data_IF_052611978883
#
_entry.id   IF_052611978883
#
_cell.length_a   1.000
_cell.length_b   1.000
_cell.length_c   1.000
_cell.angle_alpha   90.00
_cell.angle_beta   90.00
_cell.angle_gamma   90.00
#
_symmetry.space_group_name_H-M   'P 1'
#
loop_
_entity.id
_entity.type
_entity.pdbx_description
1 polymer ?
#
# COMPACT_ATOMS: atom_id res chain seq x y z
N UNK A 1 -30.74 -1.45 -6.49
CA UNK A 1 -29.02 -1.28 -5.91
C UNK A 1 -28.68 -0.55 -4.94
N UNK A 2 -28.28 -1.27 -4.35
CA UNK A 2 -27.53 -0.65 -2.41
C UNK A 2 -25.69 -0.63 -3.00
N UNK A 3 -25.74 0.65 -2.50
CA UNK A 3 -24.68 1.59 -2.21
C UNK A 3 -24.31 2.73 -1.70
N UNK A 4 -24.75 2.10 -0.12
CA UNK A 4 -24.68 3.41 0.53
C UNK A 4 -23.73 2.42 2.11
N UNK A 5 -22.33 1.77 1.79
CA UNK A 5 -21.55 1.35 2.93
C UNK A 5 -20.66 2.29 3.59
N UNK A 6 -21.01 3.38 3.72
CA UNK A 6 -19.27 4.06 4.40
C UNK A 6 -20.45 5.56 4.73
N UNK A 7 -20.76 5.49 6.25
CA UNK A 7 -19.62 5.40 7.26
C UNK A 7 -19.51 5.13 8.99
N UNK A 8 -20.45 3.96 8.89
CA UNK A 8 -19.95 3.56 10.34
C UNK A 8 -18.75 3.26 10.90
N UNK A 9 -17.76 2.37 9.70
CA UNK A 9 -16.39 2.41 9.72
C UNK A 9 -15.75 3.71 10.27
N UNK A 10 -16.22 4.84 10.30
CA UNK A 10 -15.13 5.93 9.89
C UNK A 10 -15.59 6.61 11.48
N UNK A 11 -16.57 6.51 12.07
CA UNK A 11 -17.10 6.73 13.78
C UNK A 11 -15.96 5.35 14.12
N UNK A 12 -16.19 4.71 14.06
CA UNK A 12 -15.49 3.49 15.04
C UNK A 12 -13.75 3.78 15.16
N UNK A 13 -13.37 4.45 13.74
CA UNK A 13 -11.91 4.80 14.19
C UNK A 13 -11.66 5.83 14.62
N UNK A 14 -12.45 7.13 15.20
CA UNK A 14 -12.22 7.98 15.78
C UNK A 14 -12.30 7.45 17.24
N UNK A 15 -12.85 6.57 17.71
CA UNK A 15 -13.31 5.89 18.98
C UNK A 15 -11.47 5.33 19.34
N UNK A 16 -10.82 4.91 18.74
CA UNK A 16 -9.46 4.61 18.98
C UNK A 16 -8.19 5.44 19.63
N UNK A 17 -7.54 4.62 20.64
CA UNK A 17 -6.47 5.79 21.00
C UNK A 17 -5.34 5.66 20.16
N UNK A 18 -4.93 6.97 20.08
CA UNK A 18 -4.15 7.42 19.10
C UNK A 18 -2.84 5.79 18.37
N UNK A 19 -2.16 5.26 19.40
CA UNK A 19 -1.39 3.78 19.33
C UNK A 19 -2.77 3.10 18.42
N UNK A 20 -3.37 2.97 18.81
CA UNK A 20 -4.04 2.01 18.18
C UNK A 20 -4.29 2.29 16.61
N UNK A 21 -4.62 3.63 16.38
CA UNK A 21 -5.49 4.27 15.08
C UNK A 21 -3.65 4.22 14.12
N UNK A 22 -2.92 4.82 14.99
CA UNK A 22 -1.48 4.38 14.25
C UNK A 22 -1.33 3.14 13.89
N UNK A 23 -1.17 2.14 14.36
CA UNK A 23 -1.11 1.22 14.43
C UNK A 23 -2.22 -0.03 13.14
N UNK A 24 -3.18 0.89 13.21
CA UNK A 24 -4.21 0.44 12.37
C UNK A 24 -3.81 1.21 10.92
N UNK A 25 -3.34 2.10 10.52
CA UNK A 25 -2.82 3.12 9.62
C UNK A 25 -2.14 2.58 8.98
N UNK A 26 -0.93 1.81 9.72
CA UNK A 26 0.37 1.35 9.11
C UNK A 26 -0.27 0.24 8.82
N UNK A 27 -0.73 -0.42 9.29
CA UNK A 27 -0.94 -2.52 8.91
C UNK A 27 -2.15 -2.05 7.79
N UNK A 28 -2.48 -1.14 7.79
CA UNK A 28 -3.49 -0.89 6.09
C UNK A 28 -2.65 -0.39 5.05
N UNK A 29 -1.89 0.25 5.52
CA UNK A 29 -0.90 1.29 4.30
C UNK A 29 -0.02 0.07 3.93
N UNK A 30 0.48 -0.62 5.16
CA UNK A 30 1.46 -2.29 4.15
C UNK A 30 0.51 -2.74 3.40
N UNK A 31 -0.39 -3.18 3.80
CA UNK A 31 -1.66 -4.35 2.82
C UNK A 31 -1.65 -3.69 1.94
N UNK A 32 -1.48 -2.05 1.87
CA UNK A 32 -1.64 -1.08 0.26
C UNK A 32 -0.58 -1.14 -0.47
N UNK A 33 0.70 -1.00 0.36
CA UNK A 33 1.98 -1.01 -0.54
C UNK A 33 2.05 -2.35 -1.32
N UNK A 34 1.64 -3.49 -0.37
CA UNK A 34 2.10 -4.80 -0.96
C UNK A 34 1.29 -5.17 -2.10
N UNK A 35 -0.22 -5.01 -2.46
CA UNK A 35 -1.07 -4.60 -3.41
C UNK A 35 -0.72 -3.99 -4.58
N UNK A 36 -0.16 -2.74 -4.25
CA UNK A 36 0.25 -1.52 -5.50
C UNK A 36 1.18 -2.21 -6.09
N UNK A 37 2.13 -2.69 -5.49
CA UNK A 37 3.68 -3.43 -6.05
C UNK A 37 3.26 -4.53 -6.77
N UNK A 38 2.36 -5.60 -6.43
CA UNK A 38 1.94 -6.36 -7.03
C UNK A 38 0.97 -6.03 -8.58
N UNK A 39 0.60 -5.59 -8.24
CA UNK A 39 -0.28 -4.89 -9.48
C UNK A 39 0.77 -4.05 -10.69
N UNK A 40 2.53 -2.94 -9.89
CA UNK A 40 2.52 -2.85 -10.88
C UNK A 40 3.58 -3.95 -11.68
N UNK A 41 4.15 -5.11 -11.08
CA UNK A 41 4.89 -6.05 -11.64
C UNK A 41 3.73 -6.99 -12.69
N UNK A 42 2.58 -7.43 -12.77
CA UNK A 42 1.55 -7.21 -13.02
C UNK A 42 1.48 -7.05 -14.60
N UNK A 43 1.51 -5.49 -14.08
CA UNK A 43 1.20 -4.19 -15.61
C UNK A 43 2.74 -4.73 -16.32
N UNK A 44 3.60 -4.74 -15.75
CA UNK A 44 5.00 -4.97 -16.49
C UNK A 44 5.15 -6.23 -17.26
N UNK A 45 4.38 -6.95 -16.96
CA UNK A 45 4.28 -8.46 -17.68
C UNK A 45 3.85 -8.23 -18.73
N UNK A 46 2.66 -7.38 -18.50
CA UNK A 46 1.78 -7.37 -19.57
C UNK A 46 2.19 -6.47 -20.88
N UNK A 47 2.89 -5.71 -20.71
CA UNK A 47 3.82 -4.41 -21.47
C UNK A 47 4.60 -5.20 -22.25
N UNK A 48 5.66 -6.07 -21.19
CA UNK A 48 6.58 -7.54 -21.96
C UNK A 48 6.10 -8.12 -22.75
N UNK A 49 4.65 -8.73 -22.99
CA UNK A 49 4.09 -9.62 -23.33
C UNK A 49 3.36 -9.05 -24.54
N UNK A 50 3.40 -7.65 -25.01
CA UNK A 50 2.55 -7.12 -25.76
C UNK A 50 1.20 -6.69 -25.70
N UNK A 51 0.78 -7.48 -24.44
CA UNK A 51 -0.96 -6.86 -24.40
C UNK A 51 -1.32 -5.99 -24.38
N UNK A 52 -0.51 -5.06 -23.77
CA UNK A 52 -0.45 -3.68 -23.45
C UNK A 52 0.60 -2.86 -23.77
N UNK A 53 0.26 -1.09 -24.84
CA UNK A 53 1.38 -0.50 -25.36
C UNK A 53 2.00 0.18 -23.96
N UNK A 54 3.52 -0.16 -24.40
CA UNK A 54 4.57 0.53 -23.69
C UNK A 54 4.37 2.26 -23.59
N UNK A 55 4.54 2.84 -22.70
CA UNK A 55 4.24 4.16 -22.01
C UNK A 55 4.89 4.28 -21.28
N UNK A 56 6.34 3.83 -20.56
CA UNK A 56 6.59 4.28 -19.69
C UNK A 56 7.74 3.65 -19.57
N UNK A 57 7.69 2.35 -19.70
CA UNK A 57 8.78 0.87 -19.78
C UNK A 57 8.77 -0.49 -18.83
N UNK A 58 8.26 -1.54 -18.89
CA UNK A 58 8.33 -2.79 -17.79
C UNK A 58 9.07 -2.78 -16.53
N UNK A 59 10.38 -1.65 -17.00
CA UNK A 59 11.51 -1.17 -15.60
C UNK A 59 11.08 -0.37 -14.89
N UNK A 60 10.19 0.74 -15.27
CA UNK A 60 10.20 1.54 -14.03
C UNK A 60 8.55 1.23 -13.29
N UNK A 61 7.96 0.40 -14.08
CA UNK A 61 7.06 -0.55 -12.63
C UNK A 61 7.60 -1.33 -11.84
N UNK A 62 8.96 -2.25 -12.40
CA UNK A 62 9.36 -2.88 -11.30
C UNK A 62 10.43 -1.97 -10.10
N UNK A 63 10.81 -0.53 -11.12
CA UNK A 63 11.29 0.17 -9.95
C UNK A 63 10.38 0.75 -8.66
N UNK A 64 9.42 1.20 -9.71
CA UNK A 64 7.97 1.47 -8.53
C UNK A 64 7.91 0.28 -7.11
N UNK A 65 7.23 -0.71 -7.77
CA UNK A 65 7.31 -2.10 -6.97
C UNK A 65 8.60 -1.80 -5.87
N UNK A 66 9.51 -1.91 -5.97
CA UNK A 66 10.94 -2.12 -5.29
C UNK A 66 10.78 -1.06 -4.36
N UNK A 67 10.34 0.50 -4.77
CA UNK A 67 10.86 1.23 -3.59
C UNK A 67 9.69 0.95 -3.23
N UNK A 68 8.40 0.89 -3.35
CA UNK A 68 7.12 0.98 -2.39
C UNK A 68 7.07 -0.57 -1.15
N UNK A 69 7.77 -1.37 -1.72
CA UNK A 69 7.68 -2.55 -1.18
C UNK A 69 8.90 -2.16 0.19
N UNK A 70 9.55 -1.07 -0.28
CA UNK A 70 11.17 -1.02 0.71
C UNK A 70 10.61 -0.17 1.71
N UNK A 71 9.47 1.36 1.14
CA UNK A 71 9.00 1.67 2.15
C UNK A 71 8.04 1.24 2.81
N UNK A 72 7.11 0.13 2.75
CA UNK A 72 6.28 -0.83 3.51
C UNK A 72 7.36 -1.59 4.24
N UNK A 73 8.22 -2.40 4.14
CA UNK A 73 8.87 -3.16 4.98
C UNK A 73 9.67 -2.41 6.12
N UNK A 74 10.60 -1.42 5.75
CA UNK A 74 11.00 -0.33 6.87
C UNK A 74 10.80 0.43 8.03
N UNK A 75 9.40 0.12 8.35
CA UNK A 75 8.59 0.98 9.27
C UNK A 75 8.33 0.56 10.44
N UNK A 76 9.43 -0.51 10.55
CA UNK A 76 9.67 -1.26 11.93
C UNK A 76 11.09 -1.53 12.67
N UNK A 77 11.71 0.28 13.04
CA UNK A 77 12.45 0.74 13.52
C UNK A 77 12.44 0.33 15.04
N UNK A 78 13.26 0.12 15.86
CA UNK A 78 13.05 -0.34 17.26
C UNK A 78 12.20 1.39 18.14
N UNK A 79 11.05 0.57 18.66
CA UNK A 79 10.50 2.13 19.51
C UNK A 79 11.31 3.12 19.58
N UNK A 80 11.21 4.22 20.08
CA UNK A 80 12.02 5.41 20.85
C UNK A 80 11.97 5.26 21.96
N UNK A 81 13.41 4.68 22.98
CA UNK A 81 13.42 4.47 24.11
C UNK A 81 13.47 6.06 24.63
N UNK A 82 12.43 5.68 25.35
CA UNK A 82 12.52 6.98 26.22
C UNK A 82 13.87 6.89 27.09
N UNK A 83 14.48 7.96 26.93
CA UNK A 83 15.85 8.27 28.45
C UNK A 83 15.07 9.51 28.85
#
# INVERSE_FOLDING_TARGET
MARAGRPAMLRDWTNLSDDAEAALAQAALRRATETIAGQAEVLAGEMESGTIADRGGPEALRLLAAVVRLRGGDGQGPPPGHA
#
